data_IF_904300421412
#
_entry.id   IF_904300421412
#
_cell.length_a   1.000
_cell.length_b   1.000
_cell.length_c   1.000
_cell.angle_alpha   90.00
_cell.angle_beta   90.00
_cell.angle_gamma   90.00
#
_symmetry.space_group_name_H-M   'P 1'
#
loop_
_entity.id
_entity.type
_entity.pdbx_description
1 polymer ?
#
# COMPACT_ATOMS: atom_id res chain seq x y z
N UNK A 1 -4.12 -9.92 -7.93
CA UNK A 1 -4.31 -8.59 -7.75
C UNK A 1 -4.22 -7.91 -8.97
N UNK A 2 -3.68 -8.65 -9.83
CA UNK A 2 -3.07 -7.79 -11.52
C UNK A 2 -4.34 -7.72 -12.22
N UNK A 3 -4.99 -8.63 -12.81
CA UNK A 3 -6.60 -8.63 -13.39
C UNK A 3 -7.18 -7.19 -12.81
N UNK A 4 -7.53 -7.29 -12.24
CA UNK A 4 -8.44 -5.86 -11.08
C UNK A 4 -7.63 -4.31 -10.92
N UNK A 5 -6.12 -5.00 -10.72
CA UNK A 5 -5.41 -3.47 -11.46
C UNK A 5 -5.37 -2.70 -12.42
N UNK A 6 -5.09 -3.93 -13.97
CA UNK A 6 -4.90 -3.56 -15.26
C UNK A 6 -6.53 -3.09 -15.81
N UNK A 7 -7.87 -3.70 -14.81
CA UNK A 7 -9.06 -3.03 -15.03
C UNK A 7 -8.89 -1.64 -14.70
N UNK A 8 -8.57 -1.62 -13.45
CA UNK A 8 -8.58 -0.32 -12.84
C UNK A 8 -7.74 0.67 -13.86
N UNK A 9 -6.31 0.61 -14.64
CA UNK A 9 -5.78 1.18 -15.31
C UNK A 9 -6.81 1.61 -16.60
N UNK A 10 -7.10 0.87 -17.23
CA UNK A 10 -8.19 0.52 -18.73
C UNK A 10 -9.23 1.79 -17.84
N UNK A 11 -9.90 1.33 -16.95
CA UNK A 11 -11.18 2.50 -16.94
C UNK A 11 -10.98 3.73 -16.24
N UNK A 12 -9.66 3.75 -15.93
CA UNK A 12 -9.66 4.74 -15.08
C UNK A 12 -9.94 4.75 -13.63
N UNK A 13 -10.84 4.04 -13.47
CA UNK A 13 -11.25 3.50 -11.80
C UNK A 13 -9.91 3.24 -10.90
N UNK A 14 -10.42 2.53 -9.50
CA UNK A 14 -9.47 2.55 -8.47
C UNK A 14 -9.30 1.52 -8.46
N UNK A 15 -8.11 0.82 -7.81
CA UNK A 15 -8.21 -0.61 -7.10
C UNK A 15 -8.00 -0.50 -5.69
N UNK A 16 -8.56 -1.36 -5.02
CA UNK A 16 -8.51 -1.51 -3.44
C UNK A 16 -8.07 -2.54 -3.23
N UNK A 17 -7.10 -2.86 -1.96
CA UNK A 17 -6.56 -4.07 -1.50
C UNK A 17 -7.13 -4.28 -0.25
N UNK A 18 -7.29 -5.65 0.15
CA UNK A 18 -7.94 -6.06 1.65
C UNK A 18 -6.55 -6.68 2.25
N UNK A 19 -6.62 -5.93 3.73
CA UNK A 19 -5.49 -6.08 4.21
C UNK A 19 -5.65 -7.24 5.55
N UNK A 20 -4.78 -7.72 5.91
CA UNK A 20 -5.17 -8.52 7.08
C UNK A 20 -5.27 -8.07 8.54
N UNK A 21 -5.51 -6.26 8.59
CA UNK A 21 -5.21 -5.61 10.10
C UNK A 21 -6.68 -5.45 10.48
N UNK A 22 -7.86 -6.28 9.62
CA UNK A 22 -9.37 -6.36 10.16
C UNK A 22 -8.99 -7.61 11.24
N UNK A 23 -8.26 -8.71 10.73
CA UNK A 23 -8.54 -10.03 11.62
C UNK A 23 -9.65 -11.07 11.14
N UNK A 24 -10.40 -10.61 10.15
CA UNK A 24 -11.45 -11.61 9.52
C UNK A 24 -10.98 -12.26 8.20
N UNK A 25 -11.22 -13.47 7.68
CA UNK A 25 -11.19 -14.48 6.92
C UNK A 25 -9.64 -14.86 7.15
N UNK A 26 -9.23 -15.26 5.62
CA UNK A 26 -7.69 -16.45 5.07
C UNK A 26 -7.08 -14.83 5.08
N UNK A 27 -5.60 -15.22 5.38
CA UNK A 27 -4.82 -14.49 4.93
C UNK A 27 -4.89 -13.72 3.38
N UNK A 28 -4.50 -12.29 3.74
CA UNK A 28 -4.26 -11.64 2.59
C UNK A 28 -3.07 -11.73 1.71
N UNK A 29 -2.90 -11.13 0.82
CA UNK A 29 -1.61 -10.69 0.15
C UNK A 29 -0.95 -9.65 0.54
N UNK A 30 0.16 -9.11 1.14
CA UNK A 30 0.44 -7.74 1.40
C UNK A 30 0.56 -7.53 -0.61
N UNK A 31 0.71 -5.84 -0.45
CA UNK A 31 0.33 -5.17 -2.04
C UNK A 31 2.09 -5.09 -2.31
N UNK A 32 2.05 -5.07 -3.03
CA UNK A 32 3.11 -4.91 -3.96
C UNK A 32 3.51 -3.44 -4.46
N UNK A 33 3.38 -2.40 -3.18
CA UNK A 33 3.09 -1.55 -4.04
C UNK A 33 4.19 -0.26 -2.68
N UNK A 34 5.04 0.90 -2.72
CA UNK A 34 5.94 1.11 -1.98
C UNK A 34 5.45 2.10 -0.93
N UNK A 35 4.05 2.82 -1.29
CA UNK A 35 3.46 3.41 -0.11
C UNK A 35 1.68 3.67 -0.22
N UNK A 36 1.51 3.01 0.68
CA UNK A 36 0.12 3.20 0.98
C UNK A 36 -0.41 3.04 2.41
N UNK A 37 -1.91 3.57 2.49
CA UNK A 37 -2.57 3.93 3.90
C UNK A 37 -3.57 2.63 4.41
N UNK A 38 -3.62 2.23 5.15
CA UNK A 38 -4.48 1.13 5.39
C UNK A 38 -5.47 1.79 6.67
N UNK A 39 -6.85 1.68 6.10
CA UNK A 39 -8.00 2.61 6.86
C UNK A 39 -8.81 1.44 6.91
N UNK A 40 -10.27 1.93 7.83
CA UNK A 40 -11.05 0.84 7.61
C UNK A 40 -12.10 0.66 6.55
N UNK A 41 -12.48 -0.53 6.57
CA UNK A 41 -13.11 -0.93 4.60
C UNK A 41 -14.24 0.37 4.39
N UNK A 42 -15.22 0.64 5.48
CA UNK A 42 -16.39 1.57 5.23
C UNK A 42 -15.86 2.69 5.53
N UNK A 43 -14.81 3.30 6.14
CA UNK A 43 -14.68 4.67 5.97
C UNK A 43 -14.00 4.78 4.47
N UNK A 44 -12.99 3.65 3.86
CA UNK A 44 -12.52 3.95 2.68
C UNK A 44 -13.41 3.85 1.32
N UNK A 45 -14.26 2.81 1.42
CA UNK A 45 -15.63 3.00 0.50
C UNK A 45 -15.96 3.94 0.62
N UNK A 46 -16.19 5.01 1.52
CA UNK A 46 -17.35 6.21 1.51
C UNK A 46 -16.01 7.28 1.03
N UNK A 47 -15.24 7.28 1.27
CA UNK A 47 -14.47 8.38 0.68
C UNK A 47 -14.00 7.94 -0.58
N UNK A 48 -14.11 6.35 -1.36
CA UNK A 48 -14.05 6.72 -2.25
C UNK A 48 -14.80 7.18 -3.40
N UNK A 49 -16.38 6.65 -2.59
CA UNK A 49 -17.77 7.21 -3.43
C UNK A 49 -18.12 8.51 -3.56
N UNK A 50 -17.37 9.04 -2.51
CA UNK A 50 -16.94 10.73 -2.10
C UNK A 50 -16.57 11.22 -3.15
N UNK A 51 -14.67 10.85 -3.57
CA UNK A 51 -13.61 11.30 -4.27
C UNK A 51 -14.78 10.81 -5.92
N UNK A 52 -15.08 10.02 -6.38
CA UNK A 52 -15.47 9.89 -7.67
C UNK A 52 -16.98 10.80 -8.26
N UNK A 53 -17.82 10.75 -6.92
CA UNK A 53 -18.53 12.45 -6.91
C UNK A 53 -18.80 13.33 -7.20
N UNK A 54 -17.26 13.68 -6.44
CA UNK A 54 -16.92 15.62 -6.37
C UNK A 54 -16.17 15.73 -7.17
N UNK A 55 -15.53 14.45 -8.01
CA UNK A 55 -13.85 14.63 -8.88
C UNK A 55 -12.87 15.14 -8.61
N UNK A 56 -12.76 15.21 -6.68
CA UNK A 56 -11.56 15.08 -6.42
C UNK A 56 -10.95 14.28 -5.19
N UNK A 57 -9.96 14.34 -4.90
CA UNK A 57 -9.50 13.41 -4.04
C UNK A 57 -9.85 14.28 -2.52
N UNK A 58 -10.20 13.00 -1.73
CA UNK A 58 -10.74 12.77 -0.66
C UNK A 58 -9.27 12.09 0.40
N UNK A 59 -8.43 12.79 1.49
CA UNK A 59 -7.67 11.63 2.48
C UNK A 59 -8.86 11.41 3.46
N UNK A 60 -7.88 10.59 3.81
CA UNK A 60 -8.24 9.91 5.47
C UNK A 60 -8.13 10.50 6.28
N UNK A 61 -9.05 11.47 7.36
CA UNK A 61 -8.45 11.50 8.42
C UNK A 61 -7.14 10.83 9.36
N UNK A 62 -6.50 11.90 10.22
CA UNK A 62 -4.98 11.12 11.10
C UNK A 62 -5.84 9.79 11.70
N UNK A 63 -6.94 10.04 12.47
CA UNK A 63 -7.31 9.00 13.28
C UNK A 63 -8.25 7.84 12.71
N UNK A 64 -8.36 7.64 11.09
CA UNK A 64 -8.89 6.75 10.35
C UNK A 64 -7.70 5.84 9.88
N UNK A 65 -6.93 6.24 10.06
CA UNK A 65 -5.23 5.29 8.95
C UNK A 65 -4.76 4.38 10.49
N UNK A 66 -5.43 3.18 10.40
CA UNK A 66 -4.50 1.86 11.08
C UNK A 66 -3.15 1.71 10.89
N UNK A 67 -2.73 1.87 9.74
CA UNK A 67 -0.97 1.76 9.51
C UNK A 67 -0.61 1.91 7.83
N UNK A 68 0.39 3.15 8.22
CA UNK A 68 1.11 4.28 7.13
C UNK A 68 2.35 2.96 6.59
N UNK A 69 2.32 2.65 5.10
CA UNK A 69 3.87 2.24 5.17
C UNK A 69 4.37 3.01 3.62
N UNK A 70 5.56 3.84 4.15
CA UNK A 70 6.37 4.99 3.04
C UNK A 70 5.55 5.65 3.40
N UNK A 71 5.92 7.03 2.55
CA UNK A 71 5.65 8.19 2.63
C UNK A 71 4.94 8.61 1.83
N UNK A 72 3.51 9.49 1.69
CA UNK A 72 2.69 9.79 0.24
C UNK A 72 1.89 11.22 0.92
N UNK A 73 1.92 11.98 -0.64
CA UNK A 73 1.24 13.32 -0.46
C UNK A 73 0.46 13.24 -1.83
N UNK A 74 -0.65 13.35 -1.42
CA UNK A 74 -2.14 13.62 -2.06
C UNK A 74 -2.35 12.34 -3.10
N UNK A 75 -1.90 10.97 -2.47
CA UNK A 75 -1.69 10.20 -3.43
C UNK A 75 -0.80 9.37 -3.80
N UNK A 76 0.52 10.76 -4.20
CA UNK A 76 1.28 10.26 -4.79
C UNK A 76 2.62 9.74 -3.79
N UNK A 77 3.06 8.39 -3.69
CA UNK A 77 4.57 8.17 -3.49
C UNK A 77 5.43 9.28 -3.29
N UNK A 78 5.96 9.64 -2.24
CA UNK A 78 7.49 10.14 -2.42
C UNK A 78 8.53 9.60 -1.66
N UNK A 79 9.04 9.41 -3.34
CA UNK A 79 10.42 8.66 -2.95
C UNK A 79 11.81 9.05 -3.00
N UNK A 80 12.13 9.35 -2.16
CA UNK A 80 13.62 9.57 -1.41
C UNK A 80 14.69 8.62 -2.44
N UNK A 81 14.91 9.39 -3.83
CA UNK A 81 15.66 8.60 -4.54
C UNK A 81 17.57 8.69 -4.56
N UNK A 82 18.07 9.86 -3.26
CA UNK A 82 19.02 9.81 -2.70
C UNK A 82 19.43 8.67 -1.59
N UNK A 83 18.21 8.38 -0.94
CA UNK A 83 17.85 7.25 -0.39
C UNK A 83 18.92 5.55 -0.39
N UNK A 84 19.54 5.54 -1.37
CA UNK A 84 20.39 4.13 -1.62
C UNK A 84 21.91 4.28 -0.55
N UNK A 85 21.06 3.86 0.49
CA UNK A 85 22.64 2.75 1.36
C UNK A 85 21.44 2.16 2.66
N UNK A 86 21.53 1.05 3.05
CA UNK A 86 21.85 -0.16 3.82
C UNK A 86 20.25 -0.52 4.33
N UNK A 87 19.78 -1.93 3.68
CA UNK A 87 19.45 -2.78 4.71
C UNK A 87 20.24 -4.07 4.25
N UNK A 88 21.65 -3.95 4.87
CA UNK A 88 22.03 -5.25 5.06
C UNK A 88 21.09 -6.59 5.73
N UNK A 89 20.69 -7.03 4.91
CA UNK A 89 20.21 -8.15 5.31
C UNK A 89 21.31 -9.16 5.86
N UNK A 90 21.43 -9.46 7.19
CA UNK A 90 22.49 -10.65 7.84
C UNK A 90 21.85 -11.87 7.82
N UNK A 91 22.56 -12.15 6.73
CA UNK A 91 21.96 -13.27 5.59
C UNK A 91 23.70 -14.29 6.56
N UNK A 92 23.55 -14.37 7.71
CA UNK A 92 24.80 -15.39 8.00
C UNK A 92 25.50 -16.44 6.85
N UNK A 93 26.40 -16.25 6.00
CA UNK A 93 26.66 -17.47 5.33
C UNK A 93 27.44 -17.74 6.14
N UNK A 94 28.34 -19.60 6.02
CA UNK A 94 28.95 -20.06 6.97
C UNK A 94 29.96 -19.94 6.47
N UNK A 95 31.45 -20.09 6.69
CA UNK A 95 32.44 -19.53 6.17
C UNK A 95 32.50 -21.22 4.99
N UNK A 96 33.45 -21.12 4.26
CA UNK A 96 33.54 -22.01 3.33
C UNK A 96 34.76 -22.83 3.88
N UNK A 97 35.11 -23.87 4.24
CA UNK A 97 36.19 -24.42 4.41
C UNK A 97 37.04 -25.05 3.37
N UNK A 98 38.25 -24.71 3.30
CA UNK A 98 39.25 -24.98 2.18
C UNK A 98 40.17 -26.73 2.71
N UNK A 99 39.43 -27.60 1.98
CA UNK A 99 40.29 -28.75 2.14
C UNK A 99 40.62 -29.49 0.57
#
# INVERSE_FOLDING_TARGET
EYLLRLFAAITGGRHLFLTDDSGIGNPHGEPAIQCYQVTRLDSLLLRVLKSELLGERVEPAEEEVTREVGRQQGGVCIVDLTSTTTTTTTTTVPPLETS
#
